data_IF_492842480406
#
_entry.id   IF_492842480406
#
_cell.length_a   1.000
_cell.length_b   1.000
_cell.length_c   1.000
_cell.angle_alpha   90.00
_cell.angle_beta   90.00
_cell.angle_gamma   90.00
#
_symmetry.space_group_name_H-M   'P 1'
#
loop_
_entity.id
_entity.type
_entity.pdbx_description
1 polymer ?
#
# COMPACT_ATOMS: atom_id res chain seq x y z
N UNK A 1 27.01 -32.11 6.56
CA UNK A 1 25.86 -31.83 7.51
C UNK A 1 26.54 -30.47 7.77
N UNK A 2 25.88 -29.07 6.94
CA UNK A 2 25.98 -27.90 7.15
C UNK A 2 25.29 -27.06 6.03
N UNK A 3 24.00 -26.37 5.99
CA UNK A 3 23.54 -25.18 5.73
C UNK A 3 22.93 -25.48 4.11
N UNK A 4 21.37 -26.10 4.35
CA UNK A 4 20.59 -25.61 3.48
C UNK A 4 19.93 -24.05 4.26
N UNK A 5 20.06 -23.02 3.18
CA UNK A 5 19.24 -21.78 3.47
C UNK A 5 17.84 -22.04 3.11
N UNK A 6 17.28 -22.39 4.47
CA UNK A 6 15.90 -21.85 5.02
C UNK A 6 15.51 -20.79 3.98
N UNK A 7 14.41 -20.98 3.27
CA UNK A 7 12.74 -20.03 3.17
C UNK A 7 13.61 -18.70 3.34
N UNK A 8 13.46 -18.04 1.89
CA UNK A 8 13.11 -16.60 1.62
C UNK A 8 12.42 -17.01 -0.05
N UNK A 9 11.20 -17.46 0.26
CA UNK A 9 10.26 -17.39 -0.68
C UNK A 9 9.44 -16.00 -0.62
N UNK A 10 9.53 -15.10 -0.65
CA UNK A 10 8.84 -13.83 -1.42
C UNK A 10 8.59 -13.85 -2.45
N UNK A 11 7.93 -15.39 -3.06
CA UNK A 11 6.56 -15.33 -4.31
C UNK A 11 5.55 -14.35 -3.98
N UNK A 12 5.58 -13.35 -3.88
CA UNK A 12 4.14 -12.24 -4.27
C UNK A 12 4.85 -11.13 -4.78
N UNK A 13 4.85 -10.59 -5.71
CA UNK A 13 3.88 -10.25 -7.09
C UNK A 13 4.37 -9.62 -8.08
N UNK A 14 4.62 -10.63 -8.90
CA UNK A 14 5.05 -10.16 -10.45
C UNK A 14 3.96 -10.35 -11.30
N UNK A 15 3.00 -9.74 -11.67
CA UNK A 15 2.24 -9.70 -12.62
C UNK A 15 0.94 -8.44 -12.15
N UNK A 16 0.44 -7.75 -13.29
CA UNK A 16 0.07 -6.80 -13.60
C UNK A 16 -1.05 -5.28 -12.66
N UNK A 17 0.05 -4.30 -13.25
CA UNK A 17 -0.24 -3.11 -12.70
C UNK A 17 0.36 -2.60 -11.49
N UNK A 18 1.43 -1.17 -11.41
CA UNK A 18 1.22 -1.06 -10.02
C UNK A 18 0.15 -0.76 -9.20
N UNK A 19 0.13 -2.00 -8.00
CA UNK A 19 -0.96 -1.71 -7.21
C UNK A 19 -1.10 -0.21 -6.34
N UNK A 20 -1.91 0.08 -6.50
CA UNK A 20 -1.97 2.25 -5.36
C UNK A 20 -0.99 1.78 -4.37
N UNK A 21 -0.94 0.40 -3.74
CA UNK A 21 -0.08 0.44 -2.39
C UNK A 21 0.71 0.47 -2.75
N UNK A 22 1.58 -0.52 -3.92
CA UNK A 22 2.84 -0.31 -3.97
C UNK A 22 3.83 1.05 -4.54
N UNK A 23 2.57 1.82 -5.17
CA UNK A 23 3.02 2.99 -5.77
C UNK A 23 2.96 4.01 -3.93
N UNK A 24 1.88 3.72 -3.11
CA UNK A 24 2.25 4.51 -1.91
C UNK A 24 3.50 4.53 -1.08
N UNK A 25 3.96 2.97 -1.36
CA UNK A 25 5.26 2.61 -0.90
C UNK A 25 6.57 3.41 -1.19
N UNK A 26 6.78 2.97 -2.43
CA UNK A 26 7.78 3.82 -3.21
C UNK A 26 7.60 4.92 -2.76
N UNK A 27 6.70 6.15 -2.91
CA UNK A 27 6.74 7.67 -2.59
C UNK A 27 6.73 7.54 -1.25
N UNK A 28 6.08 7.37 -0.01
CA UNK A 28 6.96 7.13 1.22
C UNK A 28 7.97 6.94 1.64
N UNK A 29 8.69 5.88 0.53
CA UNK A 29 10.43 5.40 0.93
C UNK A 29 11.10 6.70 0.39
N UNK A 30 10.90 7.48 -0.73
CA UNK A 30 11.48 8.47 -1.21
C UNK A 30 11.44 9.38 -0.67
N UNK A 31 10.58 9.94 0.12
CA UNK A 31 9.79 10.74 1.00
C UNK A 31 10.86 10.71 2.67
N UNK A 32 11.61 9.65 2.89
CA UNK A 32 12.43 8.94 3.64
C UNK A 32 11.45 9.41 5.30
N UNK A 33 10.61 8.94 4.89
CA UNK A 33 9.95 8.02 5.86
C UNK A 33 9.90 7.29 6.65
N UNK A 34 9.76 6.78 7.90
CA UNK A 34 10.16 5.50 8.69
C UNK A 34 9.13 4.53 8.46
N UNK A 35 9.66 3.03 8.40
CA UNK A 35 8.78 1.95 8.38
C UNK A 35 7.81 1.58 9.21
N UNK A 36 7.73 2.57 10.26
CA UNK A 36 6.56 2.43 11.46
C UNK A 36 5.49 3.63 10.73
N UNK A 37 5.51 4.47 9.91
CA UNK A 37 4.54 5.40 9.48
C UNK A 37 4.60 5.09 8.15
N UNK A 38 5.24 4.39 7.03
CA UNK A 38 4.53 3.27 6.31
C UNK A 38 3.65 2.39 6.57
N UNK A 39 3.66 1.91 7.48
CA UNK A 39 2.97 0.87 7.98
C UNK A 39 1.12 1.31 8.22
N UNK A 40 1.68 2.48 9.53
CA UNK A 40 -0.07 3.73 9.80
C UNK A 40 -0.36 3.82 8.40
N UNK A 41 -0.02 4.70 7.41
CA UNK A 41 -0.05 4.80 6.39
C UNK A 41 -1.01 3.81 5.07
N UNK A 42 -0.75 2.98 4.94
CA UNK A 42 -0.88 2.04 4.27
C UNK A 42 -2.34 1.16 4.63
N UNK A 43 -2.27 1.48 6.37
CA UNK A 43 -3.50 0.98 7.23
C UNK A 43 -4.51 2.35 6.94
N UNK A 44 -4.52 3.20 7.00
CA UNK A 44 -5.15 4.23 6.55
C UNK A 44 -5.78 4.83 5.05
N UNK A 45 -4.82 4.74 4.49
CA UNK A 45 -5.24 4.79 2.83
C UNK A 45 -6.27 3.35 2.74
N UNK A 46 -6.03 1.92 3.28
CA UNK A 46 -7.07 1.07 2.94
C UNK A 46 -8.14 1.07 3.41
N UNK A 47 -8.59 1.31 4.85
CA UNK A 47 -9.95 1.96 5.48
C UNK A 47 -10.40 2.88 4.98
N UNK A 48 -9.38 4.29 4.38
CA UNK A 48 -10.01 5.17 3.41
C UNK A 48 -10.75 4.51 1.89
N UNK A 49 -10.08 3.63 1.10
CA UNK A 49 -10.49 2.86 0.42
C UNK A 49 -11.87 1.83 0.69
N UNK A 50 -12.16 1.30 1.14
CA UNK A 50 -13.31 0.36 2.50
C UNK A 50 -14.16 1.40 2.76
N UNK A 51 -13.88 2.51 3.29
CA UNK A 51 -15.20 3.57 3.72
C UNK A 51 -15.89 4.00 2.75
N UNK A 52 -14.86 4.42 1.12
CA UNK A 52 -15.53 5.31 0.07
C UNK A 52 -16.17 4.61 -0.49
N UNK A 53 -16.79 3.16 -0.72
CA UNK A 53 -17.51 1.91 -1.01
C UNK A 53 -16.96 1.84 -2.42
N UNK A 54 -15.86 1.68 -2.90
CA UNK A 54 -15.18 2.54 -4.16
C UNK A 54 -15.80 3.19 -4.66
N UNK A 55 -16.49 3.94 -4.57
CA UNK A 55 -17.48 5.37 -4.52
C UNK A 55 -15.87 6.92 -4.67
N UNK A 56 -15.10 6.67 -5.52
CA UNK A 56 -14.48 7.88 -6.04
C UNK A 56 -14.19 9.33 -4.94
N UNK A 57 -13.38 9.66 -4.10
CA UNK A 57 -13.38 10.75 -3.30
C UNK A 57 -14.04 12.00 -3.62
N UNK A 58 -13.94 12.39 -5.45
CA UNK A 58 -14.23 13.36 -6.30
C UNK A 58 -15.50 13.53 -6.08
N UNK A 59 -16.10 12.81 -6.24
CA UNK A 59 -17.88 12.52 -6.25
C UNK A 59 -18.81 12.28 -4.94
N UNK A 60 -17.75 12.57 -4.24
CA UNK A 60 -18.20 12.75 -2.51
C UNK A 60 -17.91 14.18 -1.86
N UNK A 61 -16.75 14.96 -2.65
CA UNK A 61 -16.23 16.32 -2.59
C UNK A 61 -17.35 17.07 -3.19
N UNK A 62 -18.18 16.88 -4.34
CA UNK A 62 -18.35 17.72 -4.96
C UNK A 62 -20.13 18.24 -4.34
N UNK A 63 -20.52 17.25 -3.13
CA UNK A 63 -21.59 18.00 -2.43
C UNK A 63 -21.33 18.15 -0.93
N UNK A 64 -20.41 18.56 -0.81
CA UNK A 64 -19.83 19.35 0.27
C UNK A 64 -20.06 20.72 0.21
N UNK A 65 -20.96 21.68 -0.35
CA UNK A 65 -21.35 22.65 -0.41
C UNK A 65 -22.92 23.11 -0.17
#
# INVERSE_FOLDING_TARGET
>A
MGQAPDSLRDSSNASNAPRLLDQVRATIRGKHYSRRSEKTYIHSIKRLIDFTDKRHPAKLAACRT
#
